data_IF_457167725728
#
_entry.id   IF_457167725728
#
_cell.length_a   1.000
_cell.length_b   1.000
_cell.length_c   1.000
_cell.angle_alpha   90.00
_cell.angle_beta   90.00
_cell.angle_gamma   90.00
#
_symmetry.space_group_name_H-M   'P 1'
#
loop_
_entity.id
_entity.type
_entity.pdbx_description
1 polymer ?
#
# COMPACT_ATOMS: atom_id res chain seq x y z
N UNK A 1 -21.32 -1.15 38.30
CA UNK A 1 -20.83 -2.15 38.11
C UNK A 1 -19.40 -3.07 38.36
N UNK A 2 -18.64 -3.84 38.71
CA UNK A 2 -17.72 -3.81 39.03
C UNK A 2 -17.14 -4.63 37.80
N UNK A 3 -15.83 -4.10 36.66
CA UNK A 3 -15.46 -5.09 35.66
C UNK A 3 -14.43 -6.13 36.21
N UNK A 4 -14.54 -7.12 35.47
CA UNK A 4 -14.06 -8.08 36.13
C UNK A 4 -12.55 -8.14 34.88
N UNK A 5 -11.31 -8.74 35.48
CA UNK A 5 -10.46 -8.89 34.57
C UNK A 5 -9.64 -10.35 35.01
N UNK A 6 -9.63 -10.28 33.38
CA UNK A 6 -8.27 -11.82 33.61
C UNK A 6 -7.21 -11.07 33.89
N UNK A 7 -6.12 -12.93 33.95
CA UNK A 7 -4.71 -11.92 34.15
C UNK A 7 -3.63 -11.88 32.94
N UNK A 8 -2.59 -11.42 32.99
CA UNK A 8 -1.86 -10.97 32.10
C UNK A 8 -1.37 -11.60 30.98
N UNK A 9 -1.02 -13.02 31.64
CA UNK A 9 -0.81 -14.32 30.71
C UNK A 9 -1.68 -14.77 30.01
N UNK A 10 -2.92 -14.64 30.28
CA UNK A 10 -4.35 -14.79 29.81
C UNK A 10 -4.64 -14.11 28.53
N UNK A 11 -4.38 -12.69 28.81
CA UNK A 11 -4.46 -11.77 27.93
C UNK A 11 -3.46 -12.36 26.50
N UNK A 12 -2.25 -12.70 26.70
CA UNK A 12 -1.04 -12.93 25.74
C UNK A 12 -1.94 -14.13 25.21
N UNK A 13 -2.27 -15.38 26.14
CA UNK A 13 -2.40 -16.41 25.35
C UNK A 13 -4.15 -16.61 24.61
N UNK A 14 -4.96 -15.22 24.73
CA UNK A 14 -5.88 -15.33 24.30
C UNK A 14 -5.38 -14.34 22.90
N UNK A 15 -4.96 -13.60 22.88
CA UNK A 15 -4.55 -12.99 21.65
C UNK A 15 -3.96 -13.55 20.52
N UNK A 16 -3.15 -14.58 20.99
CA UNK A 16 -2.42 -15.34 20.20
C UNK A 16 -3.40 -16.49 19.47
N UNK A 17 -4.16 -17.01 20.70
CA UNK A 17 -5.35 -17.94 20.05
C UNK A 17 -6.17 -17.25 19.51
N UNK A 18 -6.75 -15.86 19.15
CA UNK A 18 -7.23 -15.00 18.15
C UNK A 18 -6.64 -15.15 16.91
N UNK A 19 -5.38 -15.24 16.38
CA UNK A 19 -4.47 -15.34 15.65
C UNK A 19 -4.18 -16.53 15.16
N UNK A 20 -5.31 -17.65 15.31
CA UNK A 20 -5.18 -18.81 14.90
C UNK A 20 -5.34 -18.65 13.43
N UNK A 21 -6.17 -17.95 12.54
CA UNK A 21 -6.71 -18.72 10.74
C UNK A 21 -5.05 -17.90 10.34
N UNK A 22 -4.41 -17.00 11.08
CA UNK A 22 -3.29 -16.19 10.65
C UNK A 22 -2.25 -17.06 10.43
N UNK A 23 -1.69 -17.79 11.96
CA UNK A 23 -1.06 -18.46 12.15
C UNK A 23 -1.10 -20.15 11.09
N UNK A 24 -2.37 -20.68 10.73
CA UNK A 24 -2.95 -21.53 9.88
C UNK A 24 -2.15 -21.26 8.40
N UNK A 25 -2.75 -20.24 8.29
CA UNK A 25 -2.57 -19.77 6.28
C UNK A 25 -1.09 -19.06 6.25
N UNK A 26 -0.22 -18.57 7.42
CA UNK A 26 1.02 -18.15 7.74
C UNK A 26 1.90 -19.73 7.07
N UNK A 27 1.71 -20.56 8.27
CA UNK A 27 2.40 -22.25 8.29
C UNK A 27 2.61 -22.90 6.29
N UNK A 28 1.14 -22.92 6.28
CA UNK A 28 0.38 -23.18 4.77
C UNK A 28 1.46 -22.77 3.77
N UNK A 29 0.98 -21.28 3.69
CA UNK A 29 1.60 -20.71 2.75
C UNK A 29 3.43 -20.58 2.49
N UNK A 30 4.25 -20.39 4.12
CA UNK A 30 5.56 -20.66 3.95
C UNK A 30 6.10 -21.65 3.61
N UNK A 31 5.53 -23.02 4.58
CA UNK A 31 5.81 -24.28 3.87
C UNK A 31 5.62 -24.71 2.47
N UNK A 32 4.33 -24.21 1.83
CA UNK A 32 4.46 -24.32 0.53
C UNK A 32 5.69 -23.36 -0.28
N UNK A 33 5.27 -22.62 0.08
CA UNK A 33 6.87 -21.37 -0.66
C UNK A 33 8.05 -22.23 -0.49
N UNK A 34 8.30 -22.41 0.71
CA UNK A 34 9.52 -23.55 0.94
C UNK A 34 10.07 -24.73 -0.06
N UNK A 35 8.69 -25.66 0.17
CA UNK A 35 8.99 -26.66 -0.57
C UNK A 35 9.05 -26.74 -2.25
N UNK A 36 8.71 -25.25 -2.59
CA UNK A 36 8.48 -24.90 -3.78
C UNK A 36 9.48 -23.86 -4.26
N UNK A 37 10.74 -23.50 -3.59
CA UNK A 37 11.13 -22.51 -4.15
C UNK A 37 12.08 -22.41 -4.73
N UNK A 38 12.88 -23.69 -5.27
CA UNK A 38 13.53 -23.53 -6.79
C UNK A 38 12.55 -23.16 -8.08
N UNK A 39 11.22 -23.51 -7.99
CA UNK A 39 10.80 -23.29 -8.81
C UNK A 39 10.10 -21.48 -8.96
N UNK A 40 10.21 -21.03 -7.98
CA UNK A 40 9.40 -19.77 -7.60
C UNK A 40 10.12 -18.20 -8.35
N UNK A 41 10.91 -18.35 -8.63
CA UNK A 41 11.98 -17.18 -8.96
C UNK A 41 12.71 -16.71 -7.89
N UNK A 42 12.28 -15.46 -8.52
CA UNK A 42 12.90 -14.35 -7.09
C UNK A 42 12.08 -14.47 -6.36
N UNK A 43 10.90 -14.94 -5.67
CA UNK A 43 9.98 -14.94 -4.65
C UNK A 43 10.63 -15.81 -4.15
N UNK A 44 10.76 -17.06 -4.59
CA UNK A 44 11.79 -18.56 -4.19
C UNK A 44 13.51 -17.82 -3.47
N UNK A 45 13.97 -17.26 -4.07
CA UNK A 45 15.25 -16.83 -3.51
C UNK A 45 15.22 -16.37 -2.19
N UNK A 46 13.81 -15.55 -1.82
CA UNK A 46 13.75 -15.16 -0.62
C UNK A 46 13.95 -15.90 0.55
N UNK A 47 13.92 -17.20 0.63
CA UNK A 47 13.74 -18.10 1.56
C UNK A 47 14.90 -18.24 1.54
N UNK A 48 16.30 -18.25 0.54
CA UNK A 48 17.33 -18.34 0.47
C UNK A 48 18.57 -17.43 2.12
N UNK A 49 17.39 -16.18 2.20
CA UNK A 49 18.24 -15.21 3.51
C UNK A 49 16.85 -15.43 4.96
N UNK A 50 17.14 -15.58 5.66
CA UNK A 50 16.83 -15.58 7.23
C UNK A 50 15.81 -13.94 7.15
N UNK A 51 16.73 -12.87 6.92
CA UNK A 51 16.06 -11.40 6.52
C UNK A 51 14.82 -12.36 5.63
N UNK A 52 14.95 -12.75 4.49
CA UNK A 52 14.04 -12.17 3.75
C UNK A 52 12.76 -13.34 4.02
N UNK A 53 13.30 -14.32 4.81
CA UNK A 53 12.14 -15.16 5.32
C UNK A 53 11.17 -13.89 6.58
N UNK A 54 11.71 -14.04 7.47
CA UNK A 54 11.21 -12.50 8.44
C UNK A 54 10.65 -11.75 7.79
N UNK A 55 11.14 -11.19 6.81
CA UNK A 55 10.23 -9.93 6.01
C UNK A 55 9.17 -10.35 5.18
N UNK A 56 8.96 -11.76 4.23
CA UNK A 56 7.67 -12.35 4.27
C UNK A 56 6.84 -12.83 5.36
N UNK A 57 7.35 -13.05 6.14
CA UNK A 57 6.45 -13.53 7.54
C UNK A 57 5.68 -12.54 7.79
N UNK A 58 6.54 -11.51 7.84
CA UNK A 58 5.71 -10.36 8.75
C UNK A 58 4.83 -10.06 7.67
N UNK A 59 5.02 -9.64 6.70
CA UNK A 59 4.26 -9.03 5.58
C UNK A 59 2.86 -10.20 4.93
N UNK A 60 3.12 -11.42 5.23
CA UNK A 60 1.64 -12.11 5.16
C UNK A 60 0.95 -12.35 6.73
N UNK A 61 1.78 -12.20 7.56
CA UNK A 61 1.26 -12.17 9.03
C UNK A 61 0.12 -11.07 9.00
N UNK A 62 0.53 -9.64 8.54
CA UNK A 62 -0.18 -8.66 8.51
C UNK A 62 -1.63 -9.07 7.25
N UNK A 63 -1.05 -9.20 6.40
CA UNK A 63 -1.72 -9.43 5.09
C UNK A 63 -3.15 -10.50 5.53
N UNK A 64 -2.79 -11.21 5.98
CA UNK A 64 -3.93 -12.65 6.57
C UNK A 64 -4.39 -11.97 7.64
N UNK A 65 -3.92 -11.34 8.75
CA UNK A 65 -4.82 -10.26 9.68
C UNK A 65 -5.49 -9.05 9.30
N UNK A 66 -5.52 -8.82 7.83
CA UNK A 66 -6.49 -7.64 7.27
C UNK A 66 -7.33 -8.70 6.91
N UNK A 67 -7.24 -9.76 6.01
CA UNK A 67 -8.11 -10.77 5.56
C UNK A 67 -9.55 -11.43 6.29
N UNK A 68 -8.64 -12.05 7.41
CA UNK A 68 -9.53 -12.72 8.44
C UNK A 68 -9.38 -11.34 9.84
N UNK A 69 -10.07 -10.15 9.79
CA UNK A 69 -10.12 -9.56 10.68
C UNK A 69 -11.28 -9.76 11.54
N UNK A 70 -12.37 -9.75 10.72
CA UNK A 70 -13.99 -9.99 11.35
C UNK A 70 -13.89 -11.39 12.31
N UNK A 71 -12.82 -12.17 11.86
CA UNK A 71 -12.66 -13.49 13.07
C UNK A 71 -11.77 -13.24 13.73
N UNK A 72 -10.88 -12.70 13.61
CA UNK A 72 -9.55 -11.81 14.49
C UNK A 72 -10.17 -11.17 16.22
N UNK A 73 -10.84 -10.02 15.36
CA UNK A 73 -11.69 -9.27 16.14
C UNK A 73 -12.78 -9.90 17.16
N UNK A 74 -12.80 -9.40 18.42
CA UNK A 74 -14.31 -9.62 19.22
C UNK A 74 -14.89 -8.97 19.00
N UNK A 75 -14.79 -7.34 18.75
CA UNK A 75 -15.93 -6.20 18.23
C UNK A 75 -15.78 -5.97 17.37
N UNK A 76 -16.52 -4.89 16.88
CA UNK A 76 -16.83 -4.06 15.74
C UNK A 76 -15.64 -2.81 16.01
N UNK A 77 -15.02 -3.10 15.42
CA UNK A 77 -13.44 -1.49 15.75
C UNK A 77 -14.86 -0.06 16.11
N UNK A 78 -15.92 -0.23 15.37
CA UNK A 78 -16.36 1.60 15.84
C UNK A 78 -17.54 1.05 16.88
N UNK A 79 -17.69 -0.17 17.61
CA UNK A 79 -18.82 0.03 18.42
C UNK A 79 -17.96 0.64 20.19
N UNK A 80 -19.12 1.42 20.81
CA UNK A 80 -18.51 2.27 21.52
C UNK A 80 -19.79 1.27 22.90
N UNK A 81 -18.89 0.71 23.97
CA UNK A 81 -19.40 0.62 25.20
C UNK A 81 -19.10 0.74 26.15
N UNK A 82 -19.51 2.08 26.85
CA UNK A 82 -19.40 2.82 27.96
C UNK A 82 -18.94 3.02 29.56
N UNK A 83 -19.18 2.21 29.76
CA UNK A 83 -18.24 1.14 30.67
C UNK A 83 -17.01 0.59 30.75
N UNK A 84 -16.53 0.47 29.42
CA UNK A 84 -15.16 0.05 29.28
C UNK A 84 -14.41 1.11 29.18
N UNK A 85 -14.82 2.46 28.98
CA UNK A 85 -13.92 3.89 28.74
C UNK A 85 -12.90 3.80 29.84
N UNK A 86 -11.83 3.48 28.91
CA UNK A 86 -10.45 3.52 29.54
C UNK A 86 -10.31 2.42 30.68
N UNK A 87 -10.68 1.51 29.77
CA UNK A 87 -10.50 0.18 30.63
C UNK A 87 -9.24 -0.42 30.27
N UNK A 88 -8.66 -1.21 31.32
CA UNK A 88 -7.07 -1.53 31.18
C UNK A 88 -7.09 -3.23 30.60
N UNK A 89 -6.24 -3.36 30.27
CA UNK A 89 -5.64 -4.83 29.22
C UNK A 89 -6.93 -5.94 30.41
N UNK A 90 -7.38 -6.86 29.36
CA UNK A 90 -8.29 -8.09 30.12
C UNK A 90 -9.45 -7.50 30.81
N UNK A 91 -10.18 -6.38 30.51
CA UNK A 91 -11.40 -6.41 30.88
C UNK A 91 -12.77 -6.90 30.38
N UNK A 92 -13.53 -7.69 31.33
CA UNK A 92 -14.39 -8.73 30.68
C UNK A 92 -15.71 -7.63 30.51
N UNK A 93 -16.24 -7.78 29.67
CA UNK A 93 -17.54 -6.72 29.07
C UNK A 93 -18.27 -7.17 29.88
N UNK A 94 -19.28 -6.50 30.66
CA UNK A 94 -20.16 -7.34 31.30
C UNK A 94 -21.33 -8.43 30.74
N UNK A 95 -21.77 -7.61 29.46
CA UNK A 95 -22.98 -7.96 29.14
C UNK A 95 -22.62 -9.60 28.04
N UNK A 96 -21.89 -8.97 27.33
CA UNK A 96 -21.25 -9.93 26.12
C UNK A 96 -20.26 -10.78 26.81
N UNK A 97 -19.77 -10.86 27.87
CA UNK A 97 -18.23 -11.43 28.40
C UNK A 97 -17.26 -11.42 27.50
N UNK A 98 -17.55 -10.85 26.23
CA UNK A 98 -15.75 -10.99 25.38
C UNK A 98 -15.09 -10.03 26.31
N UNK A 99 -13.77 -9.95 25.22
CA UNK A 99 -12.89 -9.84 26.68
C UNK A 99 -12.26 -8.45 25.82
N UNK A 100 -11.73 -7.34 26.78
CA UNK A 100 -10.71 -6.16 25.58
C UNK A 100 -9.08 -6.61 25.84
N UNK A 101 -8.86 -7.53 25.61
CA UNK A 101 -7.65 -8.00 24.99
C UNK A 101 -6.97 -6.66 25.56
N UNK A 102 -6.53 -5.57 24.79
CA UNK A 102 -5.94 -4.47 24.97
C UNK A 102 -6.35 -3.57 25.64
N UNK A 103 -7.64 -3.33 26.21
CA UNK A 103 -8.13 -2.49 27.01
C UNK A 103 -8.56 -1.39 26.37
N UNK A 104 -9.98 -0.48 26.28
CA UNK A 104 -10.79 0.51 26.02
C UNK A 104 -10.11 1.85 25.61
N UNK A 105 -10.03 2.36 24.54
CA UNK A 105 -9.63 4.04 24.81
C UNK A 105 -11.11 4.76 25.31
N UNK A 106 -10.48 6.22 24.82
CA UNK A 106 -11.12 7.35 25.11
C UNK A 106 -12.66 7.47 24.75
N UNK A 107 -13.11 6.61 23.74
CA UNK A 107 -14.48 6.30 22.93
C UNK A 107 -14.70 5.47 23.71
N UNK A 108 -14.27 4.80 24.30
CA UNK A 108 -14.93 3.14 24.62
C UNK A 108 -14.96 1.94 23.57
N UNK A 109 -13.92 2.16 22.65
CA UNK A 109 -13.73 1.35 21.93
C UNK A 109 -12.74 0.39 22.02
N UNK A 110 -12.66 -1.25 21.79
CA UNK A 110 -11.97 -1.76 22.19
C UNK A 110 -10.73 -1.85 21.15
N UNK A 111 -9.87 -1.67 21.70
CA UNK A 111 -7.98 -1.25 20.99
C UNK A 111 -7.08 -2.37 20.33
N UNK A 112 -7.75 -3.81 20.77
CA UNK A 112 -7.38 -4.87 20.00
C UNK A 112 -8.31 -4.61 18.69
N UNK A 113 -9.23 -4.80 18.52
CA UNK A 113 -10.36 -4.86 17.27
C UNK A 113 -9.84 -3.76 16.32
N UNK A 114 -9.77 -2.42 16.86
CA UNK A 114 -9.18 -1.60 16.03
C UNK A 114 -7.66 -1.67 15.51
N UNK A 115 -7.06 -1.90 16.26
CA UNK A 115 -5.64 -2.50 15.46
C UNK A 115 -5.76 -3.62 14.49
N UNK A 116 -6.53 -4.80 14.81
CA UNK A 116 -7.01 -5.81 13.55
C UNK A 116 -7.23 -4.83 12.54
N UNK A 117 -8.43 -4.68 12.60
CA UNK A 117 -9.45 -3.75 11.44
C UNK A 117 -8.40 -2.54 10.41
N UNK A 118 -7.80 -1.71 11.75
CA UNK A 118 -6.71 -0.47 11.09
C UNK A 118 -5.36 -1.31 10.22
N UNK A 119 -5.15 -2.80 9.73
CA UNK A 119 -4.66 -3.07 9.01
C UNK A 119 -5.23 -3.51 7.81
N UNK A 120 -6.17 -3.40 7.45
CA UNK A 120 -7.45 -3.32 6.05
C UNK A 120 -6.87 -1.85 5.45
N UNK A 121 -7.28 -0.88 6.38
CA UNK A 121 -6.92 0.40 5.18
C UNK A 121 -5.60 0.99 5.20
N UNK A 122 -4.59 -0.07 6.00
CA UNK A 122 -3.20 0.77 5.34
C UNK A 122 -2.67 -0.49 3.98
N UNK A 123 -3.40 -1.72 4.01
CA UNK A 123 -3.23 -2.48 3.19
C UNK A 123 -3.42 -2.71 1.82
N UNK A 124 -5.03 -1.86 1.75
CA UNK A 124 -5.45 -1.69 0.70
C UNK A 124 -4.51 -0.13 0.25
N UNK A 125 -4.72 1.13 0.96
CA UNK A 125 -4.22 2.09 0.30
C UNK A 125 -3.09 2.23 -0.01
N UNK A 126 -2.01 1.96 0.93
CA UNK A 126 -0.46 2.17 0.35
C UNK A 126 0.15 1.05 -0.52
N UNK A 127 -0.43 -0.12 -0.37
CA UNK A 127 0.34 -0.90 -2.02
C UNK A 127 -0.59 -0.31 -3.10
N UNK A 128 -1.89 0.10 -3.10
CA UNK A 128 -2.55 0.18 -4.23
C UNK A 128 -2.14 1.75 -4.85
N UNK A 129 -1.78 2.48 -3.71
CA UNK A 129 -1.48 3.87 -4.19
C UNK A 129 -0.34 3.89 -4.55
N UNK A 130 0.73 3.45 -4.24
CA UNK A 130 2.00 2.93 -4.64
C UNK A 130 1.87 2.11 -6.11
N UNK A 131 1.35 1.54 -6.35
CA UNK A 131 1.41 0.76 -7.66
C UNK A 131 0.74 1.80 -8.63
N UNK A 132 -0.31 2.46 -8.40
CA UNK A 132 -0.39 3.93 -9.48
C UNK A 132 0.33 4.50 -9.45
N UNK A 133 1.36 4.91 -8.78
CA UNK A 133 2.73 5.92 -8.51
C UNK A 133 3.49 5.29 -9.28
N UNK A 134 3.49 3.92 -9.37
CA UNK A 134 4.31 3.01 -10.52
C UNK A 134 4.22 3.24 -11.12
N UNK A 135 2.96 3.39 -12.12
CA UNK A 135 2.59 3.12 -13.42
C UNK A 135 2.93 4.81 -13.60
N UNK A 136 1.71 5.38 -12.86
CA UNK A 136 2.47 6.82 -13.89
C UNK A 136 4.02 7.09 -13.81
N UNK A 137 4.93 6.86 -12.92
CA UNK A 137 6.58 7.09 -13.16
C UNK A 137 7.18 6.21 -14.12
N UNK A 138 6.35 4.84 -14.37
CA UNK A 138 6.75 4.48 -15.67
C UNK A 138 6.61 5.09 -17.07
N UNK A 139 5.35 5.39 -16.99
CA UNK A 139 5.13 5.77 -18.11
C UNK A 139 5.47 6.86 -18.49
N UNK A 140 5.62 7.97 -17.83
CA UNK A 140 6.31 8.99 -17.95
C UNK A 140 7.72 8.87 -18.06
N UNK A 141 8.54 8.33 -17.34
CA UNK A 141 9.92 8.31 -16.83
C UNK A 141 10.45 7.54 -18.08
N UNK A 142 9.78 6.26 -18.43
CA UNK A 142 10.94 5.76 -19.61
C UNK A 142 10.72 6.63 -20.85
N UNK A 143 9.64 7.34 -21.67
CA UNK A 143 10.09 8.00 -22.50
C UNK A 143 10.82 8.84 -22.19
N UNK A 144 10.85 9.88 -21.34
CA UNK A 144 11.83 10.96 -20.30
C UNK A 144 13.24 10.18 -20.46
N UNK A 145 13.34 9.03 -19.99
CA UNK A 145 14.98 8.69 -19.99
C UNK A 145 15.82 8.34 -21.25
N UNK A 146 14.62 7.74 -22.46
CA UNK A 146 15.01 7.12 -23.68
C UNK A 146 15.22 7.55 -24.75
N UNK A 147 14.73 9.05 -24.70
CA UNK A 147 14.60 10.01 -25.48
C UNK A 147 15.20 11.03 -25.35
N UNK A 148 15.15 11.76 -24.08
CA UNK A 148 15.79 12.58 -23.68
C UNK A 148 15.28 13.94 -24.31
N UNK A 149 16.36 14.88 -23.95
CA UNK A 149 15.91 16.37 -24.66
C UNK A 149 15.12 17.32 -24.28
N UNK A 150 14.16 18.13 -25.58
CA UNK A 150 13.06 18.54 -24.59
C UNK A 150 11.65 18.10 -23.37
N UNK A 151 11.64 16.48 -23.95
CA UNK A 151 10.15 16.05 -22.79
C UNK A 151 11.16 15.68 -21.58
N UNK A 152 12.37 15.41 -21.57
CA UNK A 152 13.18 15.18 -20.44
C UNK A 152 13.06 15.99 -19.95
N UNK A 153 13.60 17.46 -20.36
CA UNK A 153 13.99 18.12 -19.22
C UNK A 153 12.46 19.54 -19.20
N UNK A 154 11.22 19.06 -19.25
CA UNK A 154 9.94 19.74 -18.91
C UNK A 154 9.07 18.50 -17.72
N UNK A 155 9.51 17.29 -18.50
CA UNK A 155 8.59 16.07 -16.65
C UNK A 155 10.30 16.37 -15.52
N UNK A 156 11.18 16.58 -15.81
CA UNK A 156 12.00 16.50 -14.46
C UNK A 156 11.84 17.66 -14.01
N UNK A 157 11.68 19.04 -14.87
CA UNK A 157 11.05 20.08 -13.76
C UNK A 157 10.25 19.96 -13.24
N UNK A 158 8.89 19.61 -13.42
CA UNK A 158 7.58 19.66 -12.92
C UNK A 158 7.96 18.52 -11.87
N UNK A 159 8.51 17.22 -12.08
CA UNK A 159 8.84 16.57 -10.96
C UNK A 159 9.53 16.88 -10.15
N UNK A 160 10.93 17.98 -10.41
CA UNK A 160 11.63 18.78 -9.18
C UNK A 160 10.89 19.57 -8.59
N UNK A 161 9.50 20.25 -9.44
CA UNK A 161 8.82 21.20 -8.26
C UNK A 161 7.91 20.78 -7.68
N UNK A 162 7.46 19.51 -7.70
CA UNK A 162 7.14 18.64 -6.58
C UNK A 162 7.71 18.17 -5.30
N UNK A 163 8.78 17.52 -5.89
CA UNK A 163 9.66 17.25 -4.96
C UNK A 163 10.36 18.18 -4.53
N UNK A 164 9.97 19.71 -4.63
CA UNK A 164 10.71 20.72 -3.78
C UNK A 164 9.89 20.92 -2.66
N UNK A 165 8.85 20.38 -2.58
CA UNK A 165 7.80 20.57 -1.46
C UNK A 165 8.00 19.49 -0.42
N UNK A 166 8.34 20.24 1.24
CA UNK A 166 8.09 18.91 2.47
C UNK A 166 6.80 18.00 1.92
N UNK A 167 7.14 17.07 1.91
CA UNK A 167 6.28 15.75 1.70
C UNK A 167 5.12 15.87 2.90
N UNK A 168 5.13 16.18 4.14
CA UNK A 168 4.18 16.47 4.81
C UNK A 168 3.77 17.60 4.61
N UNK A 169 3.91 18.59 4.21
CA UNK A 169 3.42 19.83 4.23
C UNK A 169 2.60 19.79 2.56
N UNK A 170 3.10 19.33 2.16
CA UNK A 170 2.29 18.63 0.83
C UNK A 170 1.05 17.88 0.99
N UNK A 171 0.86 17.09 1.56
CA UNK A 171 -0.28 15.82 1.92
C UNK A 171 -0.99 17.13 3.13
N UNK A 172 -0.79 17.50 3.81
CA UNK A 172 -1.49 18.32 4.42
C UNK A 172 -2.43 19.22 3.42
N UNK A 173 -1.88 20.19 2.93
CA UNK A 173 -2.31 21.03 1.76
C UNK A 173 -3.28 20.18 1.09
N UNK A 174 -3.17 19.19 0.44
CA UNK A 174 -3.86 17.98 -0.68
C UNK A 174 -5.20 17.36 0.04
N UNK A 175 -5.01 17.46 1.59
CA UNK A 175 -6.09 16.29 2.34
C UNK A 175 -6.45 17.17 3.33
N UNK A 176 -6.27 18.76 3.42
CA UNK A 176 -7.05 19.49 4.06
C UNK A 176 -8.41 19.57 3.80
N UNK A 177 -9.48 19.67 4.67
CA UNK A 177 -11.24 19.62 4.52
C UNK A 177 -11.44 20.97 3.34
N UNK A 178 -10.70 22.08 3.98
CA UNK A 178 -10.72 23.30 2.70
C UNK A 178 -10.70 23.12 1.48
N UNK A 179 -9.66 22.10 0.92
CA UNK A 179 -9.26 21.55 -0.23
C UNK A 179 -10.12 20.41 -0.73
N UNK A 180 -10.01 19.46 0.16
CA UNK A 180 -11.23 18.66 -0.26
C UNK A 180 -12.58 19.51 -0.75
N UNK A 181 -13.44 20.24 -0.37
CA UNK A 181 -14.23 20.79 -0.86
C UNK A 181 -14.15 21.37 -2.14
N UNK A 182 -12.42 21.33 -2.76
CA UNK A 182 -12.66 21.93 -4.03
C UNK A 182 -12.57 20.81 -5.24
N UNK A 183 -12.81 21.33 -6.00
CA UNK A 183 -12.64 20.24 -7.58
C UNK A 183 -11.54 20.02 -7.73
N UNK A 184 -10.39 20.30 -7.06
CA UNK A 184 -8.69 19.85 -7.51
C UNK A 184 -8.39 18.51 -6.85
N UNK A 185 -8.92 17.89 -5.99
CA UNK A 185 -9.20 16.17 -5.72
C UNK A 185 -9.56 15.30 -6.74
N UNK A 186 -10.62 15.47 -7.30
CA UNK A 186 -12.06 15.11 -8.03
C UNK A 186 -10.06 15.30 -9.73
N UNK A 187 -10.16 16.36 -10.03
CA UNK A 187 -9.81 16.74 -11.32
C UNK A 187 -8.25 15.72 -10.93
N UNK A 188 -7.41 15.75 -9.52
CA UNK A 188 -6.40 14.86 -9.79
C UNK A 188 -6.73 13.19 -10.01
N UNK A 189 -7.45 13.10 -9.25
CA UNK A 189 -7.96 11.51 -9.53
C UNK A 189 -8.45 11.40 -10.97
N UNK A 190 -9.33 12.21 -11.49
CA UNK A 190 -9.86 12.19 -13.03
C UNK A 190 -8.08 12.11 -13.94
N UNK A 191 -6.87 12.85 -14.07
CA UNK A 191 -5.88 12.69 -14.23
C UNK A 191 -5.10 11.68 -14.14
N UNK A 192 -4.91 10.79 -12.65
CA UNK A 192 -4.28 9.94 -12.42
C UNK A 192 -5.09 8.34 -12.72
N UNK A 193 -5.97 8.40 -12.26
CA UNK A 193 -7.13 7.12 -12.77
C UNK A 193 -6.59 6.88 -13.94
N UNK A 194 -6.17 7.84 -14.96
CA UNK A 194 -6.45 7.53 -16.46
C UNK A 194 -4.83 6.52 -17.15
N UNK A 195 -3.58 6.85 -15.82
CA UNK A 195 -2.38 6.37 -16.21
C UNK A 195 -2.33 4.75 -16.21
N UNK A 196 -2.92 4.18 -15.21
CA UNK A 196 -3.28 2.34 -15.46
C UNK A 196 -3.91 2.05 -16.78
N UNK A 197 -5.16 3.07 -17.45
CA UNK A 197 -5.45 2.50 -18.75
C UNK A 197 -4.46 2.78 -19.46
N UNK A 198 -3.92 3.60 -19.60
CA UNK A 198 -3.21 4.23 -20.86
C UNK A 198 -1.33 3.38 -20.83
N UNK A 199 -1.16 2.99 -19.33
CA UNK A 199 0.04 2.16 -18.94
C UNK A 199 -0.35 0.66 -19.79
N UNK A 200 -1.62 -0.07 -19.51
CA UNK A 200 -1.91 -1.25 -19.88
C UNK A 200 -2.34 -1.17 -21.40
N UNK A 201 -3.08 -0.49 -22.26
CA UNK A 201 -3.33 0.07 -23.54
C UNK A 201 -2.02 -0.31 -24.30
N UNK A 202 -0.76 1.04 -23.78
CA UNK A 202 0.74 0.87 -24.51
C UNK A 202 1.56 -0.54 -24.08
N UNK A 203 1.55 -1.18 -23.16
CA UNK A 203 1.85 -2.46 -22.93
C UNK A 203 0.92 -3.47 -23.85
N UNK A 204 -0.53 -3.62 -23.91
CA UNK A 204 -0.90 -4.67 -24.97
C UNK A 204 -0.46 -4.23 -26.25
N UNK A 205 -0.48 -2.70 -26.66
CA UNK A 205 -0.49 -2.47 -28.06
C UNK A 205 1.00 -2.72 -28.64
N UNK A 206 2.04 -2.63 -27.71
CA UNK A 206 3.68 -2.89 -28.01
C UNK A 206 3.69 -4.52 -28.25
N UNK A 207 3.04 -5.27 -27.37
CA UNK A 207 3.62 -6.78 -27.58
C UNK A 207 2.57 -7.38 -28.59
N UNK A 208 1.13 -6.86 -28.67
CA UNK A 208 0.52 -7.85 -29.84
C UNK A 208 0.24 -6.97 -31.14
N UNK A 209 0.71 -6.00 -31.50
CA UNK A 209 0.86 -4.97 -32.77
C UNK A 209 0.52 -5.95 -33.88
N UNK A 210 1.21 -7.27 -34.08
CA UNK A 210 1.04 -8.06 -35.05
C UNK A 210 -0.26 -9.23 -34.84
N UNK A 211 -0.82 -9.15 -33.39
CA UNK A 211 -2.15 -10.41 -33.90
C UNK A 211 -3.34 -9.07 -33.01
N UNK A 212 -3.75 -8.73 -33.96
CA UNK A 212 -5.57 -7.93 -34.12
C UNK A 212 -6.19 -8.63 -33.03
N UNK A 213 -6.67 -10.07 -33.35
CA UNK A 213 -7.04 -10.76 -32.67
C UNK A 213 -7.15 -10.87 -31.14
N UNK A 214 -5.98 -10.85 -30.20
CA UNK A 214 -5.41 -10.44 -29.54
C UNK A 214 -5.69 -9.18 -28.88
N UNK A 215 -5.11 -8.55 -29.64
CA UNK A 215 -5.18 -7.18 -28.98
C UNK A 215 -6.12 -6.23 -28.77
N UNK A 216 -7.29 -6.25 -29.60
CA UNK A 216 -8.54 -5.76 -29.90
C UNK A 216 -9.63 -6.55 -28.24
N UNK A 217 -9.17 -7.52 -27.99
CA UNK A 217 -9.52 -8.29 -26.72
C UNK A 217 -9.36 -7.74 -26.03
N UNK A 218 -7.76 -7.25 -25.55
CA UNK A 218 -7.15 -7.26 -24.65
C UNK A 218 -7.13 -5.39 -23.85
N UNK A 219 -7.34 -4.55 -25.31
CA UNK A 219 -7.21 -3.43 -25.42
C UNK A 219 -8.97 -3.07 -24.73
N UNK A 220 -10.05 -4.01 -25.16
CA UNK A 220 -11.60 -3.89 -25.01
C UNK A 220 -11.66 -3.68 -23.72
N UNK A 221 -11.07 -5.05 -23.40
CA UNK A 221 -11.20 -5.15 -21.56
C UNK A 221 -10.56 -4.26 -21.18
N UNK A 222 -9.55 -3.58 -20.97
CA UNK A 222 -8.63 -2.84 -20.46
C UNK A 222 -9.34 -1.82 -20.58
N UNK A 223 -10.26 -0.88 -21.55
CA UNK A 223 -10.79 0.18 -21.49
C UNK A 223 -12.29 -0.04 -21.11
N UNK A 224 -12.98 -1.02 -21.19
CA UNK A 224 -14.05 -1.56 -20.61
C UNK A 224 -14.14 -1.59 -18.57
N UNK A 225 -13.11 -2.56 -18.59
CA UNK A 225 -12.75 -2.32 -17.25
C UNK A 225 -12.14 -1.72 -16.50
N UNK A 226 -11.25 -0.75 -17.05
CA UNK A 226 -10.35 0.32 -16.54
C UNK A 226 -11.16 1.79 -16.22
N UNK A 227 -12.48 1.92 -17.58
CA UNK A 227 -13.42 2.58 -17.69
C UNK A 227 -14.11 2.49 -16.59
N UNK A 228 -14.76 1.28 -16.16
CA UNK A 228 -15.72 1.21 -15.08
C UNK A 228 -15.03 1.38 -13.96
N UNK A 229 -13.86 1.07 -13.50
CA UNK A 229 -13.50 1.69 -12.43
C UNK A 229 -12.79 3.32 -12.01
N UNK A 230 -12.58 3.48 -13.53
CA UNK A 230 -12.51 5.00 -13.22
C UNK A 230 -13.96 5.87 -12.96
N UNK A 231 -14.81 5.29 -13.53
CA UNK A 231 -16.27 6.15 -13.53
C UNK A 231 -16.74 5.62 -12.13
N UNK A 232 -16.54 4.51 -11.49
CA UNK A 232 -16.91 4.18 -10.10
C UNK A 232 -16.17 5.14 -9.04
N UNK A 233 -14.71 4.92 -9.33
CA UNK A 233 -13.97 6.08 -8.12
C UNK A 233 -13.86 7.24 -8.40
N UNK A 234 -13.94 7.81 -9.65
CA UNK A 234 -13.58 9.13 -9.86
C UNK A 234 -14.70 9.69 -9.44
N UNK A 235 -15.96 9.17 -10.22
CA UNK A 235 -17.64 9.78 -10.60
C UNK A 235 -18.73 9.16 -9.77
N UNK A 236 -18.13 8.53 -8.75
CA UNK A 236 -19.26 7.53 -7.89
C UNK A 236 -20.42 6.96 -8.70
N UNK A 237 -20.36 6.95 -9.88
CA UNK A 237 -20.89 5.99 -11.20
C UNK A 237 -20.72 4.94 -11.50
N UNK A 238 -21.02 3.68 -10.40
CA UNK A 238 -20.63 2.61 -10.33
C UNK A 238 -22.29 1.89 -10.68
N UNK A 239 -23.04 1.19 -11.47
CA UNK A 239 -23.56 0.85 -12.05
C UNK A 239 -24.05 -0.40 -10.72
N UNK A 240 -23.37 -1.04 -10.52
CA UNK A 240 -22.87 -2.68 -9.70
C UNK A 240 -22.92 -2.06 -8.30
N UNK A 241 -22.06 -0.90 -7.89
CA UNK A 241 -22.14 -0.76 -6.58
C UNK A 241 -21.35 -1.50 -5.42
N UNK A 242 -19.78 -2.16 -6.63
CA UNK A 242 -18.73 -3.10 -6.49
C UNK A 242 -17.97 -2.01 -5.41
N UNK A 243 -17.80 -1.03 -7.16
CA UNK A 243 -16.30 -0.01 -6.99
C UNK A 243 -16.81 0.99 -6.07
N UNK A 244 -16.30 1.10 -4.93
CA UNK A 244 -16.93 2.57 -4.38
C UNK A 244 -15.54 2.96 -3.37
N UNK A 245 -15.30 4.09 -3.00
CA UNK A 245 -14.45 4.79 -2.32
C UNK A 245 -15.10 5.88 -1.64
N UNK A 246 -14.89 6.48 -0.32
CA UNK A 246 -15.20 7.23 0.27
C UNK A 246 -14.51 8.60 -0.36
N UNK A 247 -14.98 9.77 0.11
CA UNK A 247 -14.56 10.66 -0.74
C UNK A 247 -12.79 11.33 0.06
N UNK A 248 -13.58 10.83 1.15
CA UNK A 248 -11.93 10.86 2.06
C UNK A 248 -10.37 10.05 2.08
N UNK A 249 -11.35 8.80 1.66
CA UNK A 249 -9.93 7.88 1.30
C UNK A 249 -9.74 8.21 -0.05
N UNK A 250 -10.54 8.90 -0.95
CA UNK A 250 -9.98 8.93 -2.95
C UNK A 250 -8.80 10.27 -2.43
N UNK A 251 -9.10 11.12 -1.49
CA UNK A 251 -8.42 12.54 -1.01
C UNK A 251 -6.79 11.64 -1.43
N UNK A 252 -6.79 11.27 -0.17
CA UNK A 252 -5.69 10.66 0.54
C UNK A 252 -5.05 9.97 -0.03
N UNK A 253 -5.58 8.95 -1.55
CA UNK A 253 -5.00 7.95 -2.14
C UNK A 253 -4.75 8.93 -3.27
N UNK A 254 -5.45 10.10 -3.98
CA UNK A 254 -4.70 10.62 -4.99
C UNK A 254 -3.59 11.66 -4.54
N UNK A 255 -3.73 11.85 -3.59
CA UNK A 255 -2.75 12.37 -2.57
C UNK A 255 -1.62 12.12 -3.03
N UNK A 256 -1.76 10.35 -2.24
CA UNK A 256 -0.60 9.73 -2.31
C UNK A 256 0.52 9.39 -3.15
N UNK A 257 -0.44 9.10 -4.45
CA UNK A 257 0.06 8.87 -6.59
C UNK A 257 0.72 10.29 -6.29
N UNK A 258 -0.21 11.32 -6.10
CA UNK A 258 0.91 12.22 -7.02
C UNK A 258 2.10 12.71 -6.25
N UNK A 259 2.26 12.91 -4.69
CA UNK A 259 3.32 13.12 -4.36
C UNK A 259 4.71 11.56 -4.24
N UNK A 260 4.34 10.55 -4.53
CA UNK A 260 5.07 9.53 -4.91
C UNK A 260 5.79 9.51 -6.30
N UNK A 261 4.92 9.82 -7.19
CA UNK A 261 5.21 9.28 -8.71
C UNK A 261 6.25 10.34 -9.55
N UNK A 262 6.35 11.46 -8.81
CA UNK A 262 8.15 12.12 -9.22
C UNK A 262 9.30 11.43 -8.96
N UNK A 263 8.94 10.97 -7.96
CA UNK A 263 10.49 9.87 -7.16
C UNK A 263 10.22 8.70 -8.11
N UNK A 264 9.24 8.10 -8.23
CA UNK A 264 9.40 7.01 -9.38
C UNK A 264 10.02 7.18 -10.54
N UNK A 265 9.33 8.25 -11.22
CA UNK A 265 9.69 8.64 -12.23
C UNK A 265 11.16 9.09 -12.51
N UNK A 266 11.82 9.61 -11.11
CA UNK A 266 13.33 9.50 -11.41
C UNK A 266 14.04 8.66 -11.60
N UNK A 267 13.59 7.65 -10.62
CA UNK A 267 14.12 6.60 -10.68
C UNK A 267 14.20 5.41 -12.06
N UNK A 268 13.04 5.75 -12.34
CA UNK A 268 12.85 4.45 -13.72
C UNK A 268 13.36 5.40 -14.85
N UNK A 269 13.67 7.22 -15.10
CA UNK A 269 14.37 7.51 -15.53
C UNK A 269 15.82 7.16 -15.78
N UNK A 270 16.22 7.26 -14.16
CA UNK A 270 17.76 7.14 -14.42
C UNK A 270 18.06 5.74 -14.63
N UNK A 271 17.32 4.58 -14.14
CA UNK A 271 17.74 3.45 -14.51
C UNK A 271 17.65 2.97 -16.28
N UNK A 272 16.21 4.09 -16.73
CA UNK A 272 16.64 3.59 -18.02
C UNK A 272 17.45 4.39 -19.25
N UNK A 273 18.26 5.75 -18.20
CA UNK A 273 19.24 6.25 -19.20
C UNK A 273 20.44 5.26 -19.25
N UNK A 274 20.83 4.20 -18.17
CA UNK A 274 21.92 3.41 -18.18
C UNK A 274 21.53 2.16 -18.77
N UNK A 275 20.26 1.63 -18.47
CA UNK A 275 20.34 0.45 -19.72
C UNK A 275 20.20 0.51 -20.64
N UNK A 276 19.74 1.45 -21.18
CA UNK A 276 19.54 2.24 -22.46
C UNK A 276 20.94 1.72 -23.61
N UNK A 277 22.14 2.07 -22.67
CA UNK A 277 23.70 2.28 -23.64
C UNK A 277 23.87 0.73 -23.89
N UNK A 278 22.92 -0.65 -23.34
CA UNK A 278 23.01 -2.26 -23.13
C UNK A 278 23.28 -2.34 -24.48
N UNK A 279 24.09 -3.85 -25.01
CA UNK A 279 24.02 -3.98 -26.38
C UNK A 279 22.78 -4.82 -26.91
N UNK A 280 22.27 -5.10 -26.13
CA UNK A 280 20.86 -6.11 -26.53
C UNK A 280 19.69 -4.42 -27.24
N UNK A 281 19.85 -3.44 -26.13
CA UNK A 281 18.80 -2.43 -27.12
C UNK A 281 19.32 -2.11 -28.06
N UNK A 282 21.01 -2.07 -28.70
CA UNK A 282 21.23 -1.34 -29.88
C UNK A 282 20.53 -2.72 -30.85
N UNK A 283 20.58 -3.86 -30.18
CA UNK A 283 21.11 -5.05 -31.06
C UNK A 283 19.32 -5.06 -31.28
N UNK A 284 18.21 -4.82 -30.73
CA UNK A 284 16.91 -4.57 -30.60
C UNK A 284 16.48 -3.43 -31.91
N UNK A 285 17.27 -2.38 -31.93
CA UNK A 285 16.68 -1.19 -32.83
C UNK A 285 17.25 -1.51 -34.17
N UNK A 286 18.23 -2.27 -34.29
CA UNK A 286 18.59 -2.81 -35.28
C UNK A 286 17.88 -3.70 -35.97
N UNK A 287 17.28 -4.36 -35.59
CA UNK A 287 16.13 -5.34 -35.75
C UNK A 287 14.62 -4.37 -36.37
N UNK A 288 14.69 -3.22 -35.94
CA UNK A 288 13.31 -2.15 -36.32
C UNK A 288 12.51 -2.00 -35.44
N UNK A 289 12.93 -3.00 -34.40
CA UNK A 289 11.40 -2.74 -33.09
C UNK A 289 11.19 -1.22 -32.67
N UNK A 290 9.52 -1.07 -32.90
CA UNK A 290 9.26 0.13 -31.78
C UNK A 290 10.20 0.59 -30.67
N UNK A 291 9.64 1.76 -30.47
CA UNK A 291 10.79 2.52 -29.76
C UNK A 291 9.82 2.23 -28.23
N UNK A 292 8.44 1.84 -28.13
CA UNK A 292 7.49 1.75 -27.46
C UNK A 292 7.79 0.37 -27.01
N UNK A 293 8.04 -0.49 -27.47
CA UNK A 293 8.15 -1.95 -27.35
C UNK A 293 9.80 -2.15 -27.07
N UNK A 294 10.82 -1.44 -27.04
CA UNK A 294 12.16 -1.46 -26.59
C UNK A 294 11.96 -0.89 -25.32
N UNK A 295 11.59 0.24 -25.08
CA UNK A 295 11.04 0.84 -23.83
C UNK A 295 10.50 -0.19 -22.46
N UNK A 296 9.08 -1.00 -22.88
CA UNK A 296 8.66 -1.88 -22.74
C UNK A 296 8.86 -3.31 -22.43
N UNK A 297 9.77 -3.73 -23.01
CA UNK A 297 9.92 -4.75 -23.16
C UNK A 297 11.23 -5.46 -23.44
N UNK A 298 12.29 -4.47 -23.34
CA UNK A 298 13.58 -4.43 -23.57
C UNK A 298 14.16 -3.92 -22.38
N UNK A 299 13.92 -2.75 -21.79
CA UNK A 299 14.31 -2.13 -20.57
C UNK A 299 13.71 -2.18 -19.35
N UNK A 300 12.39 -1.69 -19.46
CA UNK A 300 11.71 -2.23 -18.30
C UNK A 300 11.80 -3.72 -17.57
N UNK A 301 11.91 -5.00 -18.64
CA UNK A 301 12.09 -6.22 -17.80
C UNK A 301 13.28 -6.05 -16.87
N UNK A 302 14.54 -5.65 -17.67
CA UNK A 302 15.92 -5.52 -16.75
C UNK A 302 16.23 -4.34 -15.58
N UNK A 303 15.07 -3.55 -15.41
CA UNK A 303 15.00 -2.77 -14.68
C UNK A 303 13.96 -3.41 -13.25
N UNK A 304 13.52 -4.29 -13.96
CA UNK A 304 12.35 -5.08 -12.36
C UNK A 304 13.06 -5.12 -11.58
N UNK A 305 14.62 -5.55 -11.05
CA UNK A 305 14.85 -5.87 -10.14
C UNK A 305 15.00 -4.51 -8.92
N UNK A 306 15.64 -3.51 -9.51
CA UNK A 306 15.60 -2.33 -8.29
C UNK A 306 14.53 -1.96 -8.10
N UNK A 307 13.14 -1.68 -10.06
CA UNK A 307 11.96 -1.44 -9.57
C UNK A 307 10.87 -1.68 -7.77
N UNK A 308 11.31 -3.81 -8.10
CA UNK A 308 10.47 -4.01 -6.95
C UNK A 308 11.19 -3.84 -5.66
N UNK A 309 12.48 -3.42 -5.40
CA UNK A 309 13.25 -3.49 -4.87
C UNK A 309 12.14 -1.72 -3.74
N UNK A 310 12.76 -0.69 -4.28
CA UNK A 310 11.35 0.50 -4.60
C UNK A 310 10.73 0.37 -4.59
N UNK A 311 9.67 -0.24 -4.80
CA UNK A 311 8.21 -0.51 -4.71
C UNK A 311 7.82 -0.84 -3.02
N UNK A 312 8.97 -1.96 -2.70
CA UNK A 312 8.86 -2.46 -1.25
C UNK A 312 9.10 -1.23 -0.11
N UNK A 313 9.94 -0.79 -0.52
CA UNK A 313 10.44 0.79 0.28
C UNK A 313 9.27 1.44 0.75
N UNK A 314 8.77 1.50 -0.95
CA UNK A 314 7.97 3.18 -0.92
C UNK A 314 6.30 2.55 -0.30
N UNK A 315 5.56 1.50 -0.26
CA UNK A 315 4.74 0.70 0.06
C UNK A 315 5.11 1.48 1.94
N UNK A 316 6.17 1.17 2.05
CA UNK A 316 6.75 1.77 4.05
C UNK A 316 6.83 2.54 3.98
N UNK A 317 7.29 3.51 3.29
CA UNK A 317 7.45 5.29 3.33
C UNK A 317 5.97 5.61 3.20
N UNK A 318 4.78 5.08 2.45
CA UNK A 318 3.10 5.50 2.20
C UNK A 318 2.89 5.01 3.41
N UNK A 319 3.04 3.96 4.02
CA UNK A 319 2.30 3.85 5.41
C UNK A 319 2.56 4.48 6.54
N UNK A 320 3.77 4.72 6.81
CA UNK A 320 4.72 5.76 7.30
C UNK A 320 3.23 7.01 7.50
N UNK A 321 3.35 7.69 6.50
CA UNK A 321 3.08 8.84 5.57
C UNK A 321 1.44 8.51 6.11
N UNK A 322 0.67 7.45 5.52
CA UNK A 322 -0.91 7.39 6.10
C UNK A 322 -0.98 7.44 7.65
N UNK A 323 0.05 6.39 8.35
CA UNK A 323 -0.35 6.90 9.85
C UNK A 323 -0.27 8.33 10.03
N UNK A 324 1.13 9.19 9.79
CA UNK A 324 1.22 10.47 10.27
C UNK A 324 -0.12 11.08 9.89
N UNK A 325 -0.96 10.86 8.79
CA UNK A 325 -1.90 11.87 8.27
C UNK A 325 -3.01 11.52 9.57
N UNK A 326 -3.21 10.73 9.56
CA UNK A 326 -3.90 10.10 10.85
C UNK A 326 -4.11 10.48 12.27
N UNK A 327 -2.79 10.38 12.08
CA UNK A 327 -1.98 11.14 13.77
C UNK A 327 -2.54 12.73 13.52
N UNK A 328 -2.22 13.37 12.21
CA UNK A 328 -2.81 14.87 12.49
C UNK A 328 -3.81 14.82 12.62
N UNK A 329 -4.47 13.78 12.20
CA UNK A 329 -6.79 14.27 11.79
C UNK A 329 -6.78 14.82 10.62
N UNK A 330 -6.19 14.00 9.44
CA UNK A 330 -6.16 14.44 8.22
C UNK A 330 -6.33 13.38 7.20
N UNK A 331 -7.49 13.55 6.37
CA UNK A 331 -7.68 12.68 5.59
C UNK A 331 -9.18 11.65 6.19
N UNK A 332 -8.49 10.47 6.87
CA UNK A 332 -9.89 9.49 7.16
C UNK A 332 -10.83 10.49 8.52
N UNK A 333 -11.78 9.18 8.46
CA UNK A 333 -12.73 9.92 9.23
C UNK A 333 -12.36 9.95 10.80
N UNK A 334 -12.46 10.41 11.79
CA UNK A 334 -12.08 10.26 12.80
C UNK A 334 -12.60 9.77 13.64
N UNK A 335 -13.74 8.67 13.32
CA UNK A 335 -13.90 7.45 14.05
C UNK A 335 -13.00 5.93 13.52
N UNK A 336 -12.47 6.35 12.17
CA UNK A 336 -11.81 5.00 11.82
C UNK A 336 -10.63 4.46 12.37
N UNK A 337 -10.71 3.28 12.39
CA UNK A 337 -10.11 2.25 13.12
C UNK A 337 -8.32 2.01 12.51
N UNK A 338 -7.87 3.17 11.22
CA UNK A 338 -6.84 3.41 10.85
C UNK A 338 -5.44 3.65 12.18
N UNK A 339 -3.97 2.80 11.83
CA UNK A 339 -3.35 3.24 13.16
C UNK A 339 -2.97 4.71 13.52
N UNK A 340 -2.63 5.47 12.52
CA UNK A 340 -2.94 7.29 12.41
C UNK A 340 -3.62 7.26 13.67
N UNK A 341 -4.72 7.64 13.17
CA UNK A 341 -5.88 8.13 13.97
C UNK A 341 -6.14 6.98 15.37
N UNK A 342 -5.94 5.55 15.69
CA UNK A 342 -5.70 5.45 16.79
C UNK A 342 -4.36 5.65 17.76
N UNK A 343 -3.28 5.85 17.15
CA UNK A 343 -2.11 5.90 17.83
C UNK A 343 -2.89 7.89 18.32
N UNK A 344 -3.14 8.67 17.61
CA UNK A 344 -3.61 10.25 18.05
C UNK A 344 -4.46 9.98 19.31
N UNK A 345 -5.55 9.44 19.09
CA UNK A 345 -7.05 8.84 20.41
C UNK A 345 -6.04 8.78 21.61
N UNK A 346 -4.83 7.60 21.22
CA UNK A 346 -4.00 6.61 22.80
C UNK A 346 -3.27 8.98 23.28
N UNK A 347 -2.30 8.96 22.16
CA UNK A 347 -1.59 9.74 22.54
C UNK A 347 -2.24 11.00 24.22
N UNK A 348 -3.58 11.24 23.46
CA UNK A 348 -3.87 11.90 24.58
C UNK A 348 -4.08 11.32 25.94
N UNK A 349 -4.13 9.72 26.02
CA UNK A 349 -4.18 9.12 27.06
C UNK A 349 -2.72 8.80 28.07
N UNK A 350 -1.53 9.42 27.35
CA UNK A 350 0.12 8.74 27.35
C UNK A 350 0.32 9.28 29.28
N UNK A 351 -0.45 10.23 29.31
CA UNK A 351 0.15 10.43 30.99
C UNK A 351 -0.72 9.95 32.07
N UNK A 352 -1.75 9.13 31.62
CA UNK A 352 -2.49 8.31 32.85
C UNK A 352 -2.45 6.51 32.00
N UNK A 353 -2.63 6.09 30.91
CA UNK A 353 -1.84 5.05 30.64
C UNK A 353 -1.05 4.62 29.25
N UNK A 354 -0.33 4.01 29.00
CA UNK A 354 0.19 3.57 27.93
C UNK A 354 -0.44 2.66 27.08
N UNK A 355 -1.06 1.61 27.20
CA UNK A 355 -1.49 0.57 27.20
C UNK A 355 -2.04 0.66 25.63
N UNK A 356 -2.81 1.61 25.64
CA UNK A 356 -3.72 2.01 24.15
C UNK A 356 -2.97 2.25 22.83
N UNK A 357 -1.89 2.89 23.66
CA UNK A 357 -0.84 3.48 21.99
C UNK A 357 -0.06 2.26 21.19
N UNK A 358 0.32 1.40 22.82
CA UNK A 358 1.57 0.41 21.91
C UNK A 358 0.54 -0.64 21.01
N UNK A 359 -1.11 -1.20 20.94
CA UNK A 359 -0.82 -2.05 19.95
C UNK A 359 -0.84 -1.48 18.55
N UNK A 360 -1.62 -0.29 17.95
CA UNK A 360 -1.42 0.60 16.58
C UNK A 360 0.15 0.93 16.32
N UNK A 361 1.33 1.30 17.02
CA UNK A 361 2.28 1.51 17.06
C UNK A 361 2.95 0.68 16.54
N UNK A 362 2.96 -0.34 17.40
CA UNK A 362 4.09 -1.84 17.31
C UNK A 362 3.15 -2.56 15.69
N UNK A 363 1.71 -2.03 15.23
CA UNK A 363 1.46 -2.72 14.32
C UNK A 363 1.53 -2.24 12.91
N UNK A 364 2.05 -0.67 12.97
CA UNK A 364 2.88 -0.20 12.25
C UNK A 364 3.86 -0.07 11.78
N UNK A 365 4.90 -0.52 13.18
CA UNK A 365 6.10 -0.32 12.89
C UNK A 365 6.83 -1.91 12.79
N UNK A 366 6.10 -2.69 12.88
CA UNK A 366 6.13 -4.28 13.00
C UNK A 366 5.52 -4.34 10.89
N UNK A 367 4.92 -4.11 10.65
CA UNK A 367 4.08 -3.72 9.26
C UNK A 367 5.84 -3.19 8.16
N UNK A 368 5.86 -2.10 8.32
CA UNK A 368 7.06 -1.08 8.08
C UNK A 368 8.56 -2.49 7.91
N UNK A 369 8.57 -2.25 9.28
CA UNK A 369 9.79 -3.39 9.38
C UNK A 369 10.48 -4.76 8.30
N UNK A 370 9.03 -5.00 8.35
CA UNK A 370 8.70 -6.41 7.75
C UNK A 370 9.20 -6.00 5.71
N UNK A 371 8.69 -5.12 5.74
CA UNK A 371 8.63 -4.15 4.10
C UNK A 371 10.12 -4.01 4.06
N UNK A 372 10.89 -3.38 4.86
CA UNK A 372 12.42 -2.40 4.74
C UNK A 372 13.03 -4.17 4.58
N UNK A 373 12.39 -5.24 5.75
CA UNK A 373 13.14 -6.06 5.45
C UNK A 373 13.37 -7.26 4.21
N UNK A 374 12.22 -7.69 3.67
CA UNK A 374 11.67 -7.51 2.22
C UNK A 374 12.14 -6.98 1.26
N UNK A 375 12.52 -5.99 0.87
CA UNK A 375 13.27 -4.55 0.76
C UNK A 375 14.90 -5.38 0.44
N UNK A 376 15.35 -4.99 2.00
CA UNK A 376 16.77 -5.32 1.54
C UNK A 376 17.60 -7.02 1.09
N UNK A 377 16.71 -7.99 1.42
CA UNK A 377 16.94 -9.44 0.58
C UNK A 377 16.63 -9.35 -0.91
N UNK A 378 15.51 -8.56 -1.74
CA UNK A 378 15.14 -8.31 -2.74
C UNK A 378 16.42 -7.82 -3.53
N UNK A 379 16.82 -6.64 -2.64
CA UNK A 379 18.36 -6.15 -3.39
C UNK A 379 19.48 -7.14 -3.27
N UNK A 380 19.47 -7.49 -1.87
CA UNK A 380 20.97 -8.85 -2.13
C UNK A 380 20.62 -9.78 -2.93
N UNK A 381 19.50 -10.38 -3.44
CA UNK A 381 19.62 -11.15 -4.74
C UNK A 381 19.60 -9.91 -6.26
N UNK A 382 19.35 -9.44 -6.07
CA UNK A 382 18.91 -8.45 -7.10
C UNK A 382 20.69 -7.94 -7.88
N UNK A 383 21.46 -7.97 -6.87
CA UNK A 383 23.11 -7.68 -7.35
C UNK A 383 24.00 -9.26 -7.17
N UNK A 384 22.96 -10.03 -7.33
CA UNK A 384 24.08 -11.69 -7.09
C UNK A 384 24.07 -12.02 -8.78
N UNK A 385 22.41 -11.63 -9.13
CA UNK A 385 22.04 -11.88 -11.06
C UNK A 385 22.99 -10.81 -11.70
#
# INVERSE_FOLDING_TARGET
MQIEYISAFDVIIGVLGRFWPVWIALVLVIGVSFAFKKKLGLYGQLFDSGVGIAGVGICLFWLFTAIFASRISPFDPLAQVSIMKDALPGAIEPTSKLIYYFGGDKLARDVFSRMVYGSQIVLIIAPAATGFALMVGITLGLPAGYYGGKIDTLLSFLANLVLAFPVILLFYLLVTPGIMDTPIPYAMAGLFFLFPIIFFSVLFWTRFKNRPDRLYILLGLTLVIGGWIYAGLVFDADPLKIVHIDPNQLNIFVAVVFASSPGVFRIVRGLTMDIKTRDYVAAAQTRGESPWYIMLWEILPNARGPLIVDACLRIGYTTILLGTLGYFGLGLAPESPDWGTAIKDASRLLRSFIHPALPPTIALMSFVLGLNLLADSLREQSMKD
#
